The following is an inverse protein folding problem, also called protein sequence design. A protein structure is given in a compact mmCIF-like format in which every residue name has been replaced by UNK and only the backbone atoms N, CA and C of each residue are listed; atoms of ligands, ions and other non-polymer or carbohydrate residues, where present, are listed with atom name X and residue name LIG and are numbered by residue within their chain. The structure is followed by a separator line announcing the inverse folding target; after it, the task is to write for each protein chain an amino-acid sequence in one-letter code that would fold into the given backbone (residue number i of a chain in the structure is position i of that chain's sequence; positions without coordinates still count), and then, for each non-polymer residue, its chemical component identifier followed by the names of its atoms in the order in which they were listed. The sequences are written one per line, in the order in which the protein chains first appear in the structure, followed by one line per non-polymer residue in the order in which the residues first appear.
data_IF_490644120968
#
_entry.id   IF_490644120968
#
_cell.length_a   1.000
_cell.length_b   1.000
_cell.length_c   1.000
_cell.angle_alpha   90.00
_cell.angle_beta   90.00
_cell.angle_gamma   90.00
#
_symmetry.space_group_name_H-M   'P 1'
#
loop_
_entity.id
_entity.type
_entity.pdbx_description
1 polymer ?
#
# COMPACT_ATOMS: atom_id res chain seq x y z
N UNK A 1 -8.55 6.01 -7.14
CA UNK A 1 -6.91 6.26 -7.06
C UNK A 1 -6.72 6.14 -5.90
N UNK A 2 -5.55 5.41 -5.36
CA UNK A 2 -5.08 5.75 -4.20
C UNK A 2 -4.20 6.42 -3.53
N UNK A 3 -3.91 7.21 -3.17
CA UNK A 3 -2.48 8.27 -2.32
C UNK A 3 -2.08 7.02 -1.45
N UNK A 4 -1.18 6.73 -1.01
CA UNK A 4 -0.31 6.11 0.24
C UNK A 4 0.70 7.34 0.66
N UNK A 5 0.34 7.53 1.93
CA UNK A 5 1.31 8.84 3.08
C UNK A 5 1.01 8.44 3.94
N UNK A 6 2.01 8.08 5.22
CA UNK A 6 2.75 8.43 5.98
C UNK A 6 3.77 7.73 6.62
N UNK A 7 4.86 7.86 6.48
CA UNK A 7 5.95 7.24 7.71
C UNK A 7 6.51 8.31 8.87
N UNK A 8 5.74 8.00 9.47
CA UNK A 8 5.59 9.13 11.24
C UNK A 8 6.67 7.99 11.90
N UNK A 9 8.01 8.22 12.16
CA UNK A 9 8.83 7.15 12.19
C UNK A 9 9.00 7.85 14.48
N UNK A 10 8.31 7.40 15.21
CA UNK A 10 8.48 7.38 16.67
C UNK A 10 7.32 6.48 17.56
N UNK A 11 7.99 5.58 18.38
CA UNK A 11 7.88 4.78 18.94
C UNK A 11 7.07 2.98 18.55
N UNK A 12 7.74 2.20 18.55
CA UNK A 12 7.53 0.72 18.53
C UNK A 12 6.16 0.33 17.76
N UNK A 13 5.35 1.04 16.71
CA UNK A 13 4.07 1.29 16.16
C UNK A 13 4.25 1.78 14.45
N UNK A 14 4.30 0.66 13.72
CA UNK A 14 4.11 1.36 12.32
C UNK A 14 2.75 1.28 11.54
N UNK A 15 2.59 2.72 11.34
CA UNK A 15 1.41 3.17 10.52
C UNK A 15 1.53 3.25 9.06
N UNK A 16 0.80 2.44 8.46
CA UNK A 16 0.43 1.97 6.77
C UNK A 16 -0.69 2.82 6.68
N UNK A 17 -1.02 3.82 5.96
CA UNK A 17 -2.22 4.88 5.26
C UNK A 17 -2.53 4.51 4.11
N UNK A 18 -3.74 4.14 3.64
CA UNK A 18 -4.32 4.01 2.51
C UNK A 18 -5.97 5.11 2.18
N UNK A 19 -5.30 6.12 1.47
CA UNK A 19 -6.35 7.57 1.24
C UNK A 19 -7.12 7.05 -0.28
N UNK A 20 -8.20 6.91 0.19
CA UNK A 20 -9.23 7.05 -1.28
C UNK A 20 -9.38 8.41 -1.69
N UNK A 21 -8.92 8.38 -2.96
CA UNK A 21 -9.46 9.84 -4.01
C UNK A 21 -11.08 10.33 -4.22
N UNK A 22 -11.59 9.16 -4.12
CA UNK A 22 -12.86 9.32 -4.25
C UNK A 22 -13.73 9.68 -3.33
N UNK A 23 -13.80 8.85 -1.87
CA UNK A 23 -14.35 8.72 -0.61
C UNK A 23 -13.91 9.75 0.25
N UNK A 24 -12.27 10.61 0.30
CA UNK A 24 -12.11 11.15 1.38
C UNK A 24 -12.11 10.34 2.70
N UNK A 25 -11.65 8.88 2.39
CA UNK A 25 -11.46 8.05 3.54
C UNK A 25 -10.22 7.23 3.75
N UNK A 26 -9.37 7.64 5.07
CA UNK A 26 -8.54 6.79 5.46
C UNK A 26 -8.31 5.71 6.00
N UNK A 27 -7.84 4.83 5.30
CA UNK A 27 -7.13 3.49 6.47
C UNK A 27 -6.22 3.36 6.29
N UNK A 28 -6.13 2.69 7.86
CA UNK A 28 -4.70 3.18 9.12
C UNK A 28 -4.40 1.42 9.34
N UNK A 29 -3.26 1.01 9.27
CA UNK A 29 -2.93 -0.04 9.81
C UNK A 29 -1.93 0.08 11.23
N UNK A 30 -2.04 -0.43 11.97
CA UNK A 30 -1.28 -0.36 13.03
C UNK A 30 -0.51 -1.46 13.44
N UNK A 31 0.54 -1.91 13.53
CA UNK A 31 1.59 -2.78 13.80
C UNK A 31 2.56 -2.54 14.72
N UNK A 32 2.75 -3.48 15.39
CA UNK A 32 4.43 -3.89 16.17
C UNK A 32 5.31 -4.39 15.45
N UNK A 33 4.70 -4.57 14.11
CA UNK A 33 6.02 -5.25 13.38
C UNK A 33 6.93 -4.28 13.03
N UNK A 34 8.39 -4.30 11.79
CA UNK A 34 9.15 -3.42 11.97
C UNK A 34 8.47 -2.35 9.85
N UNK A 35 9.27 -1.51 9.74
CA UNK A 35 8.36 -1.47 8.11
C UNK A 35 9.40 -2.05 6.98
N UNK A 36 8.83 -3.02 6.86
CA UNK A 36 8.79 -3.98 5.69
C UNK A 36 8.22 -3.99 4.73
N UNK A 37 8.65 -4.28 3.67
CA UNK A 37 7.68 -4.19 2.16
C UNK A 37 6.72 -5.64 2.33
N UNK A 38 6.96 -6.71 3.29
CA UNK A 38 5.67 -7.68 3.68
C UNK A 38 4.97 -6.96 4.11
N UNK A 39 4.54 -5.96 5.18
CA UNK A 39 4.03 -5.16 6.43
C UNK A 39 2.95 -4.58 5.35
N UNK A 40 3.78 -3.87 4.46
CA UNK A 40 2.96 -2.57 3.50
C UNK A 40 2.22 -3.61 2.27
N UNK A 41 2.31 -4.83 2.26
CA UNK A 41 1.96 -5.49 1.33
C UNK A 41 0.75 -6.29 1.67
N UNK A 42 1.02 -6.97 3.01
CA UNK A 42 -0.27 -7.31 4.22
C UNK A 42 -1.18 -6.32 4.37
N UNK A 43 -0.99 -5.04 5.13
CA UNK A 43 -1.65 -3.76 4.97
C UNK A 43 -2.30 -3.43 3.93
N UNK A 44 -1.73 -3.54 2.87
CA UNK A 44 -2.79 -3.40 1.34
C UNK A 44 -3.59 -4.44 1.20
N UNK A 45 -3.58 -6.14 1.51
CA UNK A 45 -4.61 -7.17 1.24
C UNK A 45 -5.94 -7.12 2.46
N UNK A 46 -5.21 -6.59 3.73
CA UNK A 46 -6.39 -6.40 5.17
C UNK A 46 -7.29 -5.51 4.22
N UNK A 47 -6.89 -3.62 3.46
CA UNK A 47 -7.66 -3.07 3.16
C UNK A 47 -8.74 -3.25 2.12
N UNK A 48 -8.14 -4.36 1.24
CA UNK A 48 -8.85 -4.53 -0.18
C UNK A 48 -9.80 -5.28 -0.02
N UNK A 49 -9.66 -6.52 1.34
CA UNK A 49 -10.45 -7.80 1.57
C UNK A 49 -11.91 -7.35 2.56
N UNK A 50 -11.11 -5.87 3.31
CA UNK A 50 -12.42 -5.53 4.49
C UNK A 50 -13.09 -4.02 3.57
N UNK A 51 -12.46 -3.99 2.90
CA UNK A 51 -13.33 -2.27 2.40
C UNK A 51 -13.03 -2.28 1.38
N UNK A 52 -11.69 -2.71 0.22
CA UNK A 52 -11.89 -1.99 -0.71
C UNK A 52 -12.84 -2.94 -1.73
N UNK A 53 -12.72 -4.10 -1.89
CA UNK A 53 -14.03 -4.92 -2.63
C UNK A 53 -15.35 -4.68 -2.58
N UNK A 54 -15.46 -4.01 -1.43
CA UNK A 54 -16.95 -3.41 -1.00
C UNK A 54 -17.44 -2.45 -1.60
N UNK A 55 -16.34 -1.23 -2.11
CA UNK A 55 -16.42 0.24 -2.12
C UNK A 55 -16.32 -0.45 -4.17
N UNK A 56 -15.49 -1.11 -4.34
CA UNK A 56 -15.31 -1.56 -5.97
C UNK A 56 -15.31 -2.97 -6.47
N UNK A 57 -16.30 -3.49 -6.20
CA UNK A 57 -16.63 -5.20 -6.30
C UNK A 57 -15.98 -5.45 -7.71
N UNK A 58 -16.49 -4.69 -8.96
CA UNK A 58 -16.32 -4.69 -10.17
C UNK A 58 -14.40 -4.91 -10.44
N UNK A 59 -13.56 -3.77 -10.07
CA UNK A 59 -12.18 -3.04 -9.94
C UNK A 59 -11.25 -4.56 -10.38
N UNK A 60 -10.81 -4.37 -11.39
CA UNK A 60 -9.73 -5.59 -11.81
C UNK A 60 -7.79 -5.03 -11.93
N UNK A 61 -8.28 -4.17 -11.25
CA UNK A 61 -6.64 -3.50 -11.67
C UNK A 61 -6.84 -2.52 -10.12
N UNK A 62 -5.58 -1.88 -9.43
CA UNK A 62 -5.22 -0.46 -8.32
C UNK A 62 -4.32 0.28 -9.22
N UNK A 63 -4.22 0.84 -8.62
CA UNK A 63 -3.04 2.35 -9.02
C UNK A 63 -3.00 2.53 -7.49
N UNK A 64 -2.07 2.38 -7.22
CA UNK A 64 -1.07 2.68 -6.17
C UNK A 64 -0.32 4.08 -6.37
N UNK A 65 -0.36 5.39 -6.01
CA UNK A 65 0.49 6.50 -5.76
C UNK A 65 1.37 6.36 -4.54
N UNK A 66 2.60 6.43 -3.97
CA UNK A 66 3.75 6.60 -3.03
C UNK A 66 4.56 6.99 -3.38
N UNK A 67 5.66 7.67 -2.51
CA UNK A 67 6.91 8.80 -2.20
C UNK A 67 7.87 7.85 -2.68
N UNK A 68 8.09 6.38 -3.05
CA UNK A 68 9.38 5.33 -2.92
C UNK A 68 10.29 5.44 -2.11
N UNK A 69 9.94 5.50 -0.77
CA UNK A 69 10.90 5.55 0.62
C UNK A 69 10.54 4.05 1.44
N UNK A 70 11.74 3.84 1.70
CA UNK A 70 11.69 2.22 2.74
C UNK A 70 11.31 1.47 2.49
N UNK A 71 10.37 0.65 2.96
CA UNK A 71 9.61 -0.18 2.68
C UNK A 71 8.69 -0.21 1.10
N UNK A 72 8.52 0.55 0.45
CA UNK A 72 7.93 0.85 -0.83
C UNK A 72 8.71 1.19 -1.99
N UNK A 73 10.10 1.38 -1.80
CA UNK A 73 10.92 1.59 -2.72
C UNK A 73 11.00 0.73 -3.72
N UNK A 74 11.22 1.18 -5.10
CA UNK A 74 11.23 0.64 -6.63
C UNK A 74 12.47 0.09 -6.86
N UNK A 75 13.66 0.83 -5.93
CA UNK A 75 14.98 0.11 -6.04
C UNK A 75 15.42 -1.06 -5.35
N UNK A 76 14.14 -1.84 -4.38
CA UNK A 76 14.25 -2.77 -3.32
C UNK A 76 13.46 -3.97 -4.38
N UNK A 77 14.34 -5.07 -4.54
CA UNK A 77 13.95 -5.97 -5.19
C UNK A 77 12.92 -6.86 -4.50
N UNK A 78 12.83 -6.79 -2.62
CA UNK A 78 12.06 -7.60 -2.27
C UNK A 78 10.58 -7.22 -2.02
N UNK A 79 10.61 -5.47 -2.42
CA UNK A 79 9.27 -4.89 -2.03
C UNK A 79 8.41 -5.12 -3.76
N UNK A 80 9.12 -5.39 -4.77
CA UNK A 80 8.61 -5.96 -6.02
C UNK A 80 8.09 -7.21 -6.13
N UNK A 81 8.65 -8.41 -4.84
CA UNK A 81 8.41 -9.40 -5.43
C UNK A 81 7.13 -9.63 -4.03
N UNK A 82 7.27 -9.00 -3.23
CA UNK A 82 5.84 -9.04 -1.84
C UNK A 82 4.47 -8.62 -2.80
N UNK A 83 4.70 -7.43 -3.54
CA UNK A 83 3.53 -6.74 -4.34
C UNK A 83 3.18 -7.81 -5.51
N UNK A 84 4.21 -8.17 -6.08
CA UNK A 84 3.80 -9.38 -6.85
C UNK A 84 2.95 -10.61 -6.17
N UNK A 85 3.45 -11.12 -5.14
CA UNK A 85 2.35 -12.22 -4.30
C UNK A 85 1.36 -11.69 -3.78
N UNK A 86 0.81 -10.31 -3.37
CA UNK A 86 0.14 -9.64 -3.63
C UNK A 86 -1.09 -9.75 -4.40
N UNK A 87 -0.57 -9.15 -5.62
CA UNK A 87 -1.10 -9.08 -7.06
C UNK A 87 -1.87 -10.43 -6.85
N UNK A 88 -1.10 -11.46 -7.26
CA UNK A 88 -1.28 -12.95 -7.21
C UNK A 88 -2.56 -13.61 -6.53
N UNK A 89 -2.00 -12.92 -5.14
CA UNK A 89 -3.34 -13.43 -4.14
C UNK A 89 -4.97 -12.44 -4.11
N UNK A 90 -4.50 -11.56 -4.62
CA UNK A 90 -5.42 -10.74 -4.63
C UNK A 90 -6.50 -10.99 -6.24
N UNK A 91 -5.59 -11.35 -7.18
CA UNK A 91 -6.15 -11.62 -8.13
C UNK A 91 -6.66 -10.42 -8.76
N UNK A 92 -5.32 -9.40 -8.74
CA UNK A 92 -5.46 -7.78 -9.38
C UNK A 92 -4.82 -7.56 -9.96
N UNK A 93 -4.68 -6.91 -10.67
CA UNK A 93 -3.60 -5.90 -11.89
C UNK A 93 -2.88 -4.33 -10.50
N UNK A 94 -1.95 -4.95 -10.25
CA UNK A 94 -1.84 -3.69 -9.17
C UNK A 94 -0.88 -2.94 -9.73
N UNK A 95 -0.80 -1.48 -9.87
CA UNK A 95 0.21 -0.92 -10.60
C UNK A 95 0.78 0.04 -9.18
N UNK A 96 1.99 0.48 -9.72
CA UNK A 96 2.78 1.07 -8.62
C UNK A 96 3.03 2.49 -9.56
N UNK A 97 2.74 4.12 -9.19
CA UNK A 97 3.56 4.66 -9.58
C UNK A 97 4.11 5.93 -8.34
N UNK A 98 5.29 6.06 -8.60
CA UNK A 98 6.25 6.84 -7.60
C UNK A 98 6.00 7.90 -7.73
N UNK A 99 5.96 8.98 -6.85
CA UNK A 99 6.26 10.33 -6.79
C UNK A 99 7.83 10.49 -7.61
N UNK A 100 7.85 11.65 -8.27
CA UNK A 100 9.28 12.07 -8.86
C UNK A 100 10.04 12.67 -7.56
N UNK A 101 11.36 12.21 -7.42
CA UNK A 101 12.05 12.39 -6.41
C UNK A 101 12.34 14.15 -6.55
N UNK A 102 11.76 14.69 -4.81
CA UNK A 102 11.86 16.09 -4.45
C UNK A 102 13.73 16.68 -4.98
N UNK A 103 14.32 17.08 -5.77
CA UNK A 103 15.06 17.79 -6.11
C UNK A 103 15.29 19.25 -5.17
#
# INVERSE_FOLDING_TARGET
MIMISLALQQAVLFLMGFMTSNENTGYITLGTSHDTSEFACDSLFQWWVNEGIIHYPKAKSLLILCDGGGSNSSRHYIFKEDLQKTANALGLEIRIAHYPPYT
#
